data_IF_230736544307
#
_entry.id   IF_230736544307
#
_cell.length_a   1.000
_cell.length_b   1.000
_cell.length_c   1.000
_cell.angle_alpha   90.00
_cell.angle_beta   90.00
_cell.angle_gamma   90.00
#
_symmetry.space_group_name_H-M   'P 1'
#
loop_
_entity.id
_entity.type
_entity.pdbx_description
1 polymer ?
#
# COMPACT_ATOMS: atom_id res chain seq x y z
N UNK A 1 -3.27 -19.21 9.35
CA UNK A 1 -1.54 -18.43 9.32
C UNK A 1 -1.20 -19.02 8.04
N UNK A 2 -1.37 -19.93 7.21
CA UNK A 2 -0.69 -19.99 5.94
C UNK A 2 -1.15 -18.89 4.98
N UNK A 3 -2.37 -18.32 4.91
CA UNK A 3 -2.51 -17.40 3.56
C UNK A 3 -1.95 -15.96 4.00
N UNK A 4 -2.10 -15.80 5.55
CA UNK A 4 -1.18 -13.96 5.98
C UNK A 4 0.30 -14.49 5.58
N UNK A 5 1.08 -15.41 5.93
CA UNK A 5 2.73 -15.55 5.62
C UNK A 5 2.85 -15.16 4.38
N UNK A 6 1.38 -16.05 3.26
CA UNK A 6 2.00 -16.07 1.91
C UNK A 6 1.83 -14.81 1.47
N UNK A 7 0.96 -13.83 2.53
CA UNK A 7 0.13 -12.62 1.74
C UNK A 7 1.36 -11.61 2.02
N UNK A 8 2.04 -11.87 2.97
CA UNK A 8 3.06 -11.18 3.46
C UNK A 8 4.24 -11.15 2.45
N UNK A 9 4.65 -12.31 2.31
CA UNK A 9 6.00 -12.66 1.74
C UNK A 9 5.51 -11.84 0.24
N UNK A 10 4.67 -12.43 -0.33
CA UNK A 10 4.05 -11.77 -1.39
C UNK A 10 3.99 -10.02 -1.96
N UNK A 11 3.60 -9.39 -0.74
CA UNK A 11 3.58 -7.91 -0.51
C UNK A 11 5.21 -7.26 -0.40
N UNK A 12 5.92 -8.30 0.41
CA UNK A 12 7.32 -7.89 0.76
C UNK A 12 8.09 -8.35 -0.37
N UNK A 13 8.45 -8.86 -1.38
CA UNK A 13 8.84 -9.37 -2.40
C UNK A 13 8.62 -8.26 -3.74
N UNK A 14 7.47 -7.96 -3.75
CA UNK A 14 6.97 -7.46 -4.66
C UNK A 14 7.31 -5.82 -4.69
N UNK A 15 7.51 -5.55 -3.06
CA UNK A 15 7.34 -4.08 -2.91
C UNK A 15 9.17 -4.00 -3.17
N UNK A 16 10.03 -5.26 -2.47
CA UNK A 16 11.07 -5.04 -2.34
C UNK A 16 11.66 -5.13 -3.84
N UNK A 17 11.26 -5.54 -4.94
CA UNK A 17 11.48 -5.84 -6.20
C UNK A 17 11.69 -4.75 -7.02
N UNK A 18 10.00 -3.59 -6.74
CA UNK A 18 10.03 -2.20 -6.89
C UNK A 18 10.91 -1.24 -6.64
N UNK A 19 11.28 -1.58 -5.48
CA UNK A 19 12.21 -0.56 -5.00
C UNK A 19 13.60 -0.98 -5.09
N UNK A 20 14.01 -2.17 -5.51
CA UNK A 20 15.82 -1.97 -6.01
C UNK A 20 15.86 -1.83 -7.73
N UNK A 21 14.40 -2.24 -8.25
CA UNK A 21 14.71 -1.93 -9.75
C UNK A 21 13.86 -0.65 -9.97
N UNK A 22 13.55 0.15 -9.45
CA UNK A 22 12.90 1.90 -9.37
C UNK A 22 11.57 1.50 -10.95
N UNK A 23 11.18 0.44 -10.34
CA UNK A 23 9.81 0.32 -10.97
C UNK A 23 8.59 1.23 -10.23
N UNK A 24 8.62 2.18 -10.85
CA UNK A 24 7.25 2.69 -10.66
C UNK A 24 6.10 2.23 -11.54
N UNK A 25 4.85 1.86 -10.79
CA UNK A 25 3.89 1.86 -11.09
C UNK A 25 2.68 2.65 -10.46
N UNK A 26 1.98 2.97 -11.21
CA UNK A 26 0.48 3.66 -10.75
C UNK A 26 -0.60 3.24 -10.24
N UNK A 27 -0.16 1.84 -9.59
CA UNK A 27 -1.24 1.18 -8.91
C UNK A 27 -1.10 1.59 -6.86
N UNK A 28 -2.13 0.58 -6.20
CA UNK A 28 -2.52 0.88 -4.66
C UNK A 28 -0.94 0.11 -4.36
N UNK A 29 -0.22 -0.39 -4.93
CA UNK A 29 0.71 -0.95 -3.80
C UNK A 29 2.08 0.60 -4.40
N UNK A 30 2.45 0.91 -5.21
CA UNK A 30 2.52 2.04 -5.47
C UNK A 30 2.32 3.49 -4.71
N UNK A 31 1.42 3.80 -4.65
CA UNK A 31 0.62 4.54 -3.71
C UNK A 31 1.17 4.46 -2.16
N UNK A 32 1.20 2.66 -2.02
CA UNK A 32 1.31 2.49 -0.46
C UNK A 32 3.07 2.77 -0.31
N UNK A 33 3.40 2.26 -1.41
CA UNK A 33 4.96 2.66 -1.66
C UNK A 33 5.66 4.20 -1.10
N UNK A 34 5.22 5.01 -2.19
CA UNK A 34 5.10 6.73 -1.54
C UNK A 34 4.79 6.77 -0.94
N UNK A 35 3.49 6.94 0.33
CA UNK A 35 3.62 6.94 1.41
C UNK A 35 4.51 5.97 2.20
N UNK A 36 5.44 5.33 2.22
CA UNK A 36 6.09 4.53 3.24
C UNK A 36 7.69 5.24 2.73
N UNK A 37 7.80 6.12 1.29
CA UNK A 37 8.94 6.28 1.52
C UNK A 37 8.49 8.41 1.57
N UNK A 38 7.42 8.60 1.69
CA UNK A 38 6.05 10.17 1.77
C UNK A 38 7.33 10.90 2.69
N UNK A 39 7.85 10.00 4.16
CA UNK A 39 8.68 10.37 4.72
C UNK A 39 10.07 11.55 4.37
N UNK A 40 10.47 11.09 2.89
CA UNK A 40 11.25 11.81 2.11
C UNK A 40 10.89 12.49 1.17
N UNK A 41 9.52 12.74 0.80
CA UNK A 41 8.88 13.39 -0.27
C UNK A 41 8.07 14.56 0.09
N UNK A 42 7.77 14.86 1.19
CA UNK A 42 7.12 16.90 1.38
C UNK A 42 8.19 17.61 0.94
N UNK A 43 9.21 17.37 0.70
CA UNK A 43 10.17 18.23 0.10
C UNK A 43 9.91 18.73 -1.20
N UNK A 44 9.29 17.88 -2.13
CA UNK A 44 9.10 17.77 -3.58
C UNK A 44 7.74 17.73 -4.59
N UNK A 45 6.76 18.74 -4.16
CA UNK A 45 5.69 18.27 -4.36
C UNK A 45 4.79 19.53 -3.77
N UNK A 46 4.76 20.88 -4.99
CA UNK A 46 3.70 21.93 -4.77
C UNK A 46 2.61 21.35 -5.34
N UNK A 47 2.21 20.63 -4.95
CA UNK A 47 0.86 20.37 -5.36
C UNK A 47 0.15 19.70 -4.75
N UNK A 48 -1.28 20.73 -4.11
CA UNK A 48 -2.47 20.37 -3.05
C UNK A 48 -2.91 18.42 -3.63
N UNK A 49 -2.38 17.85 -2.97
CA UNK A 49 -2.69 16.18 -2.11
C UNK A 49 -2.71 16.19 -0.81
N UNK A 50 -4.01 15.74 -0.46
CA UNK A 50 -4.33 15.42 1.18
C UNK A 50 -3.73 15.98 1.99
N UNK A 51 -4.18 17.11 2.81
CA UNK A 51 -3.61 17.30 3.75
C UNK A 51 -2.46 17.18 5.01
N UNK A 52 -0.66 16.86 3.90
CA UNK A 52 -0.28 16.60 4.55
C UNK A 52 0.15 17.52 6.29
N UNK A 53 -0.78 17.99 6.78
CA UNK A 53 -0.59 18.47 7.97
C UNK A 53 -1.34 17.58 8.96
N UNK A 54 -1.91 16.47 9.22
CA UNK A 54 -2.11 15.64 10.00
C UNK A 54 -1.94 14.49 10.03
N UNK A 55 -0.90 13.92 9.27
CA UNK A 55 -0.30 13.26 8.89
C UNK A 55 1.41 13.39 9.70
N UNK A 56 1.84 14.31 9.74
CA UNK A 56 3.04 15.17 10.82
C UNK A 56 2.67 14.84 12.25
N UNK A 57 1.64 14.87 12.76
CA UNK A 57 1.05 14.76 13.86
C UNK A 57 1.64 13.28 14.80
N UNK A 58 0.78 12.15 13.98
CA UNK A 58 1.09 10.67 13.97
C UNK A 58 1.94 10.35 13.23
N UNK A 59 3.04 9.94 14.03
CA UNK A 59 4.19 8.82 13.26
C UNK A 59 4.19 7.98 12.84
N UNK A 60 2.60 7.87 12.04
CA UNK A 60 2.75 6.79 11.11
C UNK A 60 3.33 6.29 10.14
N UNK A 61 4.42 5.61 10.85
CA UNK A 61 5.51 4.55 10.22
C UNK A 61 4.75 3.65 9.27
N UNK A 62 4.22 3.53 7.72
CA UNK A 62 3.84 2.64 7.00
C UNK A 62 5.10 1.02 7.23
N UNK A 63 4.89 0.40 7.73
CA UNK A 63 5.82 -0.76 7.84
C UNK A 63 4.85 -1.50 6.72
N UNK A 64 6.03 -2.88 6.06
CA UNK A 64 5.21 -4.03 5.48
C UNK A 64 4.05 -4.66 6.16
N UNK A 65 4.02 -4.58 7.14
CA UNK A 65 2.71 -6.16 8.11
C UNK A 65 1.67 -4.71 8.03
N UNK A 66 1.78 -3.23 8.14
CA UNK A 66 0.48 -2.39 7.20
C UNK A 66 -0.09 -2.59 6.20
N UNK A 67 1.05 -2.41 5.35
CA UNK A 67 0.49 -2.13 3.84
C UNK A 67 0.23 -3.73 3.56
N UNK A 68 0.69 -4.83 4.00
CA UNK A 68 -0.07 -5.71 4.14
C UNK A 68 -1.34 -6.14 4.61
N UNK A 69 -1.73 -5.58 5.57
CA UNK A 69 -3.19 -5.56 6.16
C UNK A 69 -3.87 -4.61 5.23
N UNK A 70 -3.62 -3.38 4.74
CA UNK A 70 -4.39 -2.55 4.04
C UNK A 70 -4.80 -3.63 2.82
N UNK A 71 -4.26 -4.19 2.10
CA UNK A 71 -3.89 -4.80 1.03
C UNK A 71 -4.86 -6.00 0.86
N UNK A 72 -4.99 -6.40 2.48
CA UNK A 72 -6.09 -7.47 2.82
C UNK A 72 -7.23 -6.90 3.11
N UNK A 73 -7.37 -5.96 3.73
CA UNK A 73 -8.81 -5.70 3.71
C UNK A 73 -9.28 -5.26 2.48
N UNK A 74 -8.67 -4.63 1.41
CA UNK A 74 -9.16 -4.16 -0.13
C UNK A 74 -9.88 -5.56 -1.31
N UNK A 75 -9.05 -6.74 -0.39
CA UNK A 75 -8.76 -7.81 -0.88
C UNK A 75 -10.23 -8.61 -0.83
N UNK A 76 -10.49 -8.39 0.51
CA UNK A 76 -11.44 -9.52 1.24
C UNK A 76 -12.80 -8.65 1.15
N UNK A 77 -13.09 -6.88 0.96
CA UNK A 77 -14.24 -6.45 0.31
C UNK A 77 -13.92 -6.48 -1.08
N UNK A 78 -13.46 -6.49 -2.05
CA UNK A 78 -13.77 -6.55 -3.43
C UNK A 78 -13.81 -8.18 -3.69
N UNK A 79 -13.09 -8.90 -2.57
CA UNK A 79 -13.73 -10.28 -3.32
C UNK A 79 -14.77 -11.32 -3.07
N UNK A 80 -15.45 -10.62 -1.98
CA UNK A 80 -16.89 -10.88 -1.74
C UNK A 80 -17.92 -10.63 -2.52
N UNK A 81 -17.49 -9.32 -3.17
CA UNK A 81 -19.03 -8.20 -3.93
C UNK A 81 -18.67 -8.47 -4.92
N UNK A 82 -17.48 -8.76 -5.59
CA UNK A 82 -17.36 -8.97 -7.01
C UNK A 82 -17.82 -10.59 -7.16
N UNK A 83 -17.39 -11.59 -6.30
CA UNK A 83 -17.79 -12.75 -6.82
C UNK A 83 -19.53 -13.03 -6.64
N UNK A 84 -19.77 -12.64 -5.34
CA UNK A 84 -21.22 -12.38 -5.65
C UNK A 84 -21.86 -11.99 -6.81
N UNK A 85 -21.78 -11.03 -7.56
CA UNK A 85 -22.14 -10.27 -8.76
C UNK A 85 -21.70 -11.10 -9.38
N UNK A 86 -20.91 -11.69 -9.66
CA UNK A 86 -20.23 -12.67 -10.85
C UNK A 86 -20.61 -14.39 -10.94
N UNK A 87 -21.60 -14.31 -9.53
CA UNK A 87 -22.25 -15.83 -9.21
C UNK A 87 -23.88 -15.57 -10.05
N UNK A 88 -24.12 -14.13 -9.75
CA UNK A 88 -25.77 -14.59 -10.18
C UNK A 88 -25.81 -14.03 -11.60
#
# INVERSE_FOLDING_TARGET
KAMEKSMISMIKETVNYREKNNIVRNDFLGLLIDIKNKDNLIAHRNGKGYEASELKENNLKLDIDLMTAQCFVFFVAGYETSSSVLSY
#
